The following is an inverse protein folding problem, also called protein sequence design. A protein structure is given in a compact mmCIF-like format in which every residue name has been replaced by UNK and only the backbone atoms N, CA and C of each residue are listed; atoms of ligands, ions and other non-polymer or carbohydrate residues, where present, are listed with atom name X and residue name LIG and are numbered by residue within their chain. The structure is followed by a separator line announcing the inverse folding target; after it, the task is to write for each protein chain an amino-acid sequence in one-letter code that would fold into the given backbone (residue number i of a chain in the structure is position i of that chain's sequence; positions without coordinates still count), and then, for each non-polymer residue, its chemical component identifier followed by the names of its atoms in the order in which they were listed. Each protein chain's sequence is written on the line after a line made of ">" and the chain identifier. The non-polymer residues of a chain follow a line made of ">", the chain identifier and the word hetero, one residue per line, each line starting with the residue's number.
data_IF_271955361478
#
_entry.id   IF_271955361478
#
_cell.length_a   1.000
_cell.length_b   1.000
_cell.length_c   1.000
_cell.angle_alpha   90.00
_cell.angle_beta   90.00
_cell.angle_gamma   90.00
#
_symmetry.space_group_name_H-M   'P 1'
#
loop_
_entity.id
_entity.type
_entity.pdbx_description
1 polymer ?
#
# COMPACT_ATOMS: atom_id res chain seq x y z
N UNK A 1 -62.52 -36.26 20.34
CA UNK A 1 -62.59 -34.67 20.54
C UNK A 1 -61.47 -34.15 20.92
N UNK A 2 -60.15 -34.64 20.20
CA UNK A 2 -58.94 -34.46 20.51
C UNK A 2 -58.23 -33.48 19.32
N UNK A 3 -58.86 -33.01 18.09
CA UNK A 3 -58.12 -32.42 17.01
C UNK A 3 -57.85 -30.59 16.87
N UNK A 4 -59.47 -30.42 18.19
CA UNK A 4 -59.96 -28.83 17.76
C UNK A 4 -58.74 -28.26 19.10
N UNK A 5 -58.44 -28.77 20.42
CA UNK A 5 -57.24 -28.39 21.04
C UNK A 5 -55.98 -28.09 20.44
N UNK A 6 -55.44 -28.77 19.77
CA UNK A 6 -53.79 -28.79 19.09
C UNK A 6 -53.86 -27.95 18.16
N UNK A 7 -54.97 -27.16 17.00
CA UNK A 7 -54.98 -25.96 16.05
C UNK A 7 -55.13 -24.59 16.52
N UNK A 8 -56.07 -24.97 17.91
CA UNK A 8 -56.06 -23.24 18.53
C UNK A 8 -54.94 -22.92 19.72
N UNK A 9 -54.36 -24.36 20.00
CA UNK A 9 -52.67 -23.78 20.32
C UNK A 9 -51.80 -23.02 19.72
N UNK A 10 -51.81 -23.51 17.92
CA UNK A 10 -50.69 -23.05 17.64
C UNK A 10 -51.24 -21.74 16.28
N UNK A 11 -52.23 -21.79 16.23
CA UNK A 11 -53.20 -20.39 16.58
C UNK A 11 -52.62 -19.07 17.45
N UNK A 12 -52.90 -19.63 18.42
CA UNK A 12 -52.25 -18.88 19.60
C UNK A 12 -51.11 -18.66 19.72
N UNK A 13 -49.74 -19.68 19.82
CA UNK A 13 -48.19 -19.55 19.19
C UNK A 13 -48.17 -18.16 18.43
N UNK A 14 -49.12 -18.58 17.06
CA UNK A 14 -48.62 -17.22 15.94
C UNK A 14 -48.74 -16.23 15.99
N UNK A 15 -50.07 -16.01 17.31
CA UNK A 15 -50.28 -14.56 17.07
C UNK A 15 -49.72 -13.97 18.29
N UNK A 16 -49.17 -15.18 19.32
CA UNK A 16 -48.27 -14.56 20.23
C UNK A 16 -46.68 -14.09 20.25
N UNK A 17 -46.65 -15.03 18.32
CA UNK A 17 -44.99 -13.97 18.42
C UNK A 17 -45.29 -12.70 17.16
N UNK A 18 -46.06 -12.55 16.63
CA UNK A 18 -46.28 -11.73 15.93
C UNK A 18 -46.73 -10.49 16.64
N UNK A 19 -47.39 -10.74 18.15
CA UNK A 19 -47.36 -9.53 19.34
C UNK A 19 -45.83 -8.80 20.02
N UNK A 20 -45.25 -10.09 19.88
CA UNK A 20 -43.68 -9.96 20.23
C UNK A 20 -43.17 -9.01 19.15
N UNK A 21 -43.40 -9.28 18.29
CA UNK A 21 -42.74 -8.10 16.58
C UNK A 21 -43.23 -6.76 16.95
N UNK A 22 -43.90 -6.71 17.19
CA UNK A 22 -44.82 -5.36 17.50
C UNK A 22 -44.58 -4.00 18.77
N UNK A 23 -43.88 -5.21 20.12
CA UNK A 23 -43.26 -4.70 20.76
C UNK A 23 -41.44 -4.40 21.28
N UNK A 24 -40.91 -4.89 19.80
CA UNK A 24 -39.36 -4.33 19.91
C UNK A 24 -39.27 -2.65 19.48
N UNK A 25 -39.16 -2.25 20.54
CA UNK A 25 -38.68 -0.93 20.74
C UNK A 25 -37.79 -0.24 19.40
N UNK A 26 -38.01 0.31 18.72
CA UNK A 26 -37.17 0.93 17.28
C UNK A 26 -35.71 1.47 17.96
N UNK A 27 -34.74 0.87 17.84
CA UNK A 27 -33.63 1.25 18.64
C UNK A 27 -33.08 2.75 17.76
N UNK A 28 -33.37 3.79 18.32
CA UNK A 28 -33.23 5.00 17.93
C UNK A 28 -32.24 5.46 17.66
N UNK A 29 -31.47 5.28 16.20
CA UNK A 29 -30.35 5.63 15.46
C UNK A 29 -30.05 7.15 15.91
N UNK A 30 -29.15 7.46 16.75
CA UNK A 30 -29.19 8.83 17.17
C UNK A 30 -28.12 9.33 15.71
N UNK A 31 -28.66 10.24 15.15
CA UNK A 31 -27.97 11.19 13.69
C UNK A 31 -27.37 12.25 14.59
N UNK A 32 -25.78 11.94 14.90
CA UNK A 32 -25.06 12.45 15.07
C UNK A 32 -24.26 12.06 13.64
N UNK A 33 -24.30 13.02 12.67
CA UNK A 33 -22.85 12.71 11.24
C UNK A 33 -21.90 12.57 12.30
N UNK A 34 -21.35 11.41 12.51
CA UNK A 34 -19.61 11.30 12.25
C UNK A 34 -19.70 10.30 11.03
N UNK A 35 -18.73 11.41 10.35
CA UNK A 35 -18.26 11.07 8.69
C UNK A 35 -17.47 9.18 9.47
N UNK A 36 -17.65 7.99 8.88
CA UNK A 36 -16.47 7.02 9.35
C UNK A 36 -15.29 7.75 8.40
N UNK A 37 -14.01 7.79 9.53
CA UNK A 37 -13.11 7.98 9.40
C UNK A 37 -12.76 6.66 8.45
N UNK A 38 -12.24 6.98 7.11
CA UNK A 38 -11.43 5.77 6.66
C UNK A 38 -10.15 5.60 7.35
N UNK A 39 -10.31 4.30 7.99
CA UNK A 39 -8.86 4.32 8.84
C UNK A 39 -8.42 3.94 7.43
N UNK A 40 -7.58 4.63 6.52
CA UNK A 40 -6.42 4.25 5.68
C UNK A 40 -5.48 3.10 6.70
N UNK A 41 -5.75 2.31 6.35
CA UNK A 41 -4.97 0.86 7.10
C UNK A 41 -3.84 1.43 6.52
N UNK A 42 -2.82 2.30 7.00
CA UNK A 42 -1.73 1.88 6.33
C UNK A 42 -0.93 1.02 6.45
N UNK A 43 -0.22 0.74 5.09
CA UNK A 43 0.24 -1.33 5.65
C UNK A 43 1.14 -0.66 6.54
N UNK A 44 1.83 -1.91 7.17
CA UNK A 44 2.43 -1.62 8.61
C UNK A 44 3.68 -1.33 8.15
N UNK A 45 4.28 -0.38 8.50
CA UNK A 45 5.50 0.15 8.05
C UNK A 45 6.75 -0.87 7.80
N UNK A 46 7.00 -0.69 6.65
CA UNK A 46 8.31 -2.21 6.47
C UNK A 46 9.22 -0.98 7.16
N UNK A 47 10.22 -1.75 7.94
CA UNK A 47 11.37 -0.75 8.13
C UNK A 47 12.41 -0.25 6.86
N UNK A 48 12.47 -1.47 6.17
CA UNK A 48 13.01 -1.47 4.64
C UNK A 48 12.44 -0.87 3.56
N UNK A 49 11.15 -0.49 3.31
CA UNK A 49 10.26 0.15 2.72
C UNK A 49 9.61 -1.12 1.53
N UNK A 50 10.29 -1.96 1.56
CA UNK A 50 9.62 -3.43 1.03
C UNK A 50 8.35 -4.03 1.12
N UNK A 51 7.51 -4.82 0.13
CA UNK A 51 6.70 -5.37 0.33
C UNK A 51 6.79 -6.90 0.63
N UNK A 52 7.54 -7.07 0.80
CA UNK A 52 8.41 -8.76 1.09
C UNK A 52 8.97 -8.51 2.25
N UNK A 53 9.19 -7.35 2.38
CA UNK A 53 10.30 -7.19 3.50
C UNK A 53 10.44 -8.39 5.27
N UNK A 54 9.37 -8.26 5.15
CA UNK A 54 9.08 -9.64 6.20
C UNK A 54 9.32 -10.95 5.56
N UNK A 55 9.01 -11.50 4.21
CA UNK A 55 9.73 -12.48 3.94
C UNK A 55 11.07 -12.55 4.16
N UNK A 56 11.75 -11.51 3.70
CA UNK A 56 13.08 -11.26 3.57
C UNK A 56 13.62 -11.73 5.14
N UNK A 57 13.46 -10.84 5.96
CA UNK A 57 13.23 -11.25 7.05
C UNK A 57 13.15 -12.60 8.01
N UNK A 58 12.25 -12.67 7.50
CA UNK A 58 11.91 -14.31 8.35
C UNK A 58 12.92 -15.75 7.40
N UNK A 59 13.01 -15.23 6.01
CA UNK A 59 14.73 -15.74 5.46
C UNK A 59 15.75 -16.15 5.78
N UNK A 60 16.14 -15.04 6.63
CA UNK A 60 17.22 -14.62 6.76
C UNK A 60 17.71 -14.87 8.46
N UNK A 61 16.45 -14.43 9.28
CA UNK A 61 16.62 -14.89 10.85
C UNK A 61 16.81 -16.96 10.44
N UNK A 62 16.01 -17.21 10.31
CA UNK A 62 15.83 -18.94 9.40
C UNK A 62 17.39 -19.37 9.37
N UNK A 63 17.61 -18.76 8.17
CA UNK A 63 19.05 -18.98 7.88
C UNK A 63 20.44 -18.66 9.11
N UNK A 64 20.31 -17.86 9.55
CA UNK A 64 21.31 -17.21 11.01
C UNK A 64 21.34 -18.15 11.55
N UNK A 65 20.36 -18.64 12.00
CA UNK A 65 20.38 -19.94 13.20
C UNK A 65 20.97 -21.21 12.93
N UNK A 66 21.46 -21.39 11.87
CA UNK A 66 22.38 -22.48 10.42
C UNK A 66 23.36 -21.68 11.43
N UNK A 67 24.94 -22.81 12.32
CA UNK A 67 26.17 -21.75 12.61
C UNK A 67 27.00 -22.06 11.32
N UNK A 68 27.09 -22.88 10.18
CA UNK A 68 27.85 -23.03 8.84
C UNK A 68 27.37 -21.78 7.88
N UNK A 69 26.10 -21.37 7.68
CA UNK A 69 25.42 -20.19 7.11
C UNK A 69 25.47 -19.09 8.01
N UNK A 70 25.94 -18.96 9.05
CA UNK A 70 26.11 -17.78 9.93
C UNK A 70 27.52 -17.11 10.02
N UNK A 71 28.65 -17.99 9.66
CA UNK A 71 30.19 -17.43 9.84
C UNK A 71 29.74 -17.08 7.98
N UNK A 72 29.36 -17.78 7.07
CA UNK A 72 29.55 -17.25 6.06
C UNK A 72 28.93 -16.04 5.68
N UNK A 73 28.06 -15.52 6.25
CA UNK A 73 27.17 -14.36 6.05
C UNK A 73 27.99 -13.15 7.08
N UNK A 74 28.56 -13.38 7.86
CA UNK A 74 29.34 -12.41 8.47
C UNK A 74 30.69 -12.24 7.68
N UNK A 75 31.37 -13.57 7.30
CA UNK A 75 32.59 -13.15 6.23
C UNK A 75 32.59 -12.50 4.92
N UNK A 76 31.10 -12.51 4.49
CA UNK A 76 30.26 -12.54 3.45
C UNK A 76 30.94 -11.13 2.98
N UNK A 77 31.31 -10.36 1.65
CA UNK A 77 31.45 -9.08 1.40
C UNK A 77 29.87 -8.98 0.51
N UNK A 78 30.00 -7.37 0.44
CA UNK A 78 28.59 -6.97 -0.36
C UNK A 78 28.54 -7.59 -1.56
N UNK A 79 29.51 -7.36 -1.84
CA UNK A 79 30.06 -7.55 -3.73
C UNK A 79 29.76 -8.71 -3.62
N UNK A 80 30.18 -9.88 -2.91
CA UNK A 80 29.88 -11.72 -2.66
C UNK A 80 28.15 -12.33 -2.35
N UNK A 81 27.71 -11.07 -1.76
CA UNK A 81 26.55 -11.54 -1.95
C UNK A 81 25.62 -11.05 -2.90
N UNK A 82 25.67 -10.39 -3.40
CA UNK A 82 25.21 -9.43 -4.87
C UNK A 82 25.31 -10.71 -5.81
N UNK A 83 26.64 -11.10 -6.16
CA UNK A 83 27.51 -12.25 -7.38
C UNK A 83 26.67 -13.45 -6.95
N UNK A 84 25.51 -13.63 -5.94
CA UNK A 84 25.26 -14.81 -5.79
C UNK A 84 26.42 -15.97 -5.12
N UNK A 85 27.41 -15.46 -4.58
CA UNK A 85 28.18 -16.56 -4.00
C UNK A 85 27.39 -17.19 -2.96
N UNK A 86 26.72 -16.42 -1.90
CA UNK A 86 26.45 -17.09 -0.77
C UNK A 86 25.00 -17.50 -0.78
N UNK A 87 24.33 -17.62 -2.37
CA UNK A 87 23.33 -18.23 -1.94
C UNK A 87 23.64 -20.08 -2.58
N UNK A 88 24.56 -20.02 -3.36
CA UNK A 88 25.52 -21.40 -3.28
C UNK A 88 25.60 -22.09 -1.79
N UNK A 89 25.91 -21.31 -0.83
CA UNK A 89 26.44 -21.84 0.61
C UNK A 89 25.08 -23.07 1.20
N UNK A 90 23.79 -22.29 0.51
CA UNK A 90 22.51 -22.94 1.01
C UNK A 90 22.53 -24.26 0.51
N UNK A 91 23.73 -25.15 -0.47
CA UNK A 91 23.33 -26.68 -0.59
C UNK A 91 23.95 -27.58 0.78
N UNK A 92 24.85 -26.52 1.76
CA UNK A 92 25.52 -26.98 3.00
C UNK A 92 24.48 -26.65 3.96
N UNK A 93 23.51 -26.09 3.56
CA UNK A 93 22.80 -25.86 5.04
C UNK A 93 21.66 -27.22 5.79
N UNK A 94 22.06 -27.20 7.29
CA UNK A 94 21.05 -28.42 7.38
C UNK A 94 19.64 -28.78 6.64
N UNK A 95 19.06 -29.86 6.43
CA UNK A 95 17.95 -30.17 6.20
C UNK A 95 16.41 -29.71 6.90
N UNK A 96 17.14 -29.45 8.53
CA UNK A 96 15.53 -28.83 8.54
C UNK A 96 15.48 -27.11 8.54
N UNK A 97 16.69 -26.98 8.39
CA UNK A 97 16.08 -25.46 7.72
C UNK A 97 15.91 -25.39 6.21
N UNK A 98 16.42 -25.72 5.65
CA UNK A 98 15.91 -26.33 4.39
C UNK A 98 14.29 -26.62 4.14
N UNK A 99 13.57 -27.15 5.25
CA UNK A 99 12.26 -27.84 5.09
C UNK A 99 11.22 -26.72 5.57
N UNK A 100 12.35 -25.79 6.69
CA UNK A 100 11.35 -24.58 7.20
C UNK A 100 11.09 -23.14 6.10
N UNK A 101 12.02 -22.91 5.19
CA UNK A 101 12.75 -22.22 3.79
C UNK A 101 11.73 -22.81 2.74
N UNK A 102 11.40 -24.20 2.74
CA UNK A 102 10.24 -24.55 1.56
C UNK A 102 8.61 -23.64 2.06
N UNK A 103 8.91 -24.18 3.67
CA UNK A 103 7.35 -23.92 4.17
C UNK A 103 6.98 -21.83 3.92
N UNK A 104 8.05 -21.18 4.49
CA UNK A 104 8.20 -19.22 4.44
C UNK A 104 7.81 -19.34 3.20
N UNK A 105 8.84 -20.00 1.58
CA UNK A 105 7.89 -19.86 0.48
C UNK A 105 6.17 -20.09 0.20
N UNK A 106 6.40 -21.29 0.25
CA UNK A 106 4.71 -21.28 0.18
C UNK A 106 3.76 -20.39 1.36
N UNK A 107 4.42 -20.03 2.30
CA UNK A 107 3.22 -19.14 2.84
C UNK A 107 3.23 -17.73 1.60
N UNK A 108 4.67 -17.17 1.67
CA UNK A 108 4.64 -16.34 0.33
C UNK A 108 3.92 -16.16 -0.59
N UNK A 109 4.09 -17.45 -1.85
CA UNK A 109 4.05 -17.77 -2.55
C UNK A 109 1.96 -17.67 -2.75
N UNK A 110 1.60 -17.82 -1.44
CA UNK A 110 -0.07 -18.17 -1.12
C UNK A 110 -0.76 -16.46 -0.75
N UNK A 111 0.45 -15.70 0.08
CA UNK A 111 0.19 -14.57 0.54
C UNK A 111 0.15 -13.26 -1.22
N UNK A 112 0.72 -13.89 -2.05
CA UNK A 112 0.92 -13.35 -3.45
C UNK A 112 -0.57 -13.56 -4.38
N UNK A 113 -0.65 -14.81 -4.06
CA UNK A 113 -1.75 -15.89 -4.67
C UNK A 113 -3.05 -14.87 -4.24
N UNK A 114 -3.22 -14.42 -3.06
CA UNK A 114 -4.15 -13.87 -2.25
C UNK A 114 -4.41 -12.31 -2.90
N UNK A 115 -3.31 -11.48 -3.03
CA UNK A 115 -2.97 -10.02 -3.55
C UNK A 115 -3.51 -10.21 -4.66
N UNK A 116 -2.87 -10.80 -6.02
CA UNK A 116 -3.83 -11.37 -7.20
C UNK A 116 -5.05 -11.56 -7.36
N UNK A 117 -5.41 -12.44 -6.39
CA UNK A 117 -6.84 -12.96 -6.38
C UNK A 117 -7.67 -11.69 -6.53
N UNK A 118 -7.73 -10.62 -5.06
CA UNK A 118 -8.03 -9.61 -4.44
C UNK A 118 -8.21 -8.66 -5.46
N UNK A 119 -7.08 -8.38 -6.22
CA UNK A 119 -6.75 -7.23 -7.30
C UNK A 119 -7.49 -7.93 -8.80
N UNK A 120 -7.69 -9.08 -9.03
CA UNK A 120 -8.36 -9.49 -9.84
C UNK A 120 -10.34 -9.75 -9.48
N UNK A 121 -10.34 -9.53 -7.98
CA UNK A 121 -11.70 -9.12 -8.15
C UNK A 121 -12.16 -7.83 -7.82
N UNK A 122 -11.44 -7.02 -7.42
CA UNK A 122 -11.34 -5.57 -7.69
C UNK A 122 -11.86 -5.16 -8.84
N UNK A 123 -10.94 -6.07 -10.01
CA UNK A 123 -10.74 -5.75 -11.55
C UNK A 123 -11.79 -6.17 -12.15
N UNK A 124 -12.15 -7.08 -11.79
CA UNK A 124 -13.90 -7.57 -12.79
C UNK A 124 -14.49 -9.00 -11.95
N UNK A 125 -15.76 -8.61 -12.06
CA UNK A 125 -16.78 -9.71 -11.51
C UNK A 125 -16.94 -10.20 -13.30
N UNK A 126 -16.23 -10.35 -13.70
CA UNK A 126 -15.95 -11.25 -15.44
C UNK A 126 -15.41 -13.00 -15.13
N UNK A 127 -16.03 -13.84 -14.64
CA UNK A 127 -15.67 -15.19 -15.06
C UNK A 127 -14.86 -15.98 -15.92
N UNK A 128 -13.96 -15.14 -16.18
CA UNK A 128 -12.02 -15.29 -16.76
C UNK A 128 -11.94 -15.73 -15.94
N UNK A 129 -10.93 -17.16 -16.05
CA UNK A 129 -9.87 -17.87 -15.73
C UNK A 129 -8.76 -16.87 -15.73
N UNK A 130 -8.41 -16.04 -14.63
CA UNK A 130 -7.09 -15.75 -14.85
C UNK A 130 -5.88 -16.46 -14.83
N UNK A 131 -4.95 -16.63 -15.39
CA UNK A 131 -3.44 -17.03 -15.17
C UNK A 131 -3.22 -16.51 -14.33
N UNK A 132 -3.27 -17.12 -13.04
CA UNK A 132 -2.57 -16.39 -11.49
C UNK A 132 -1.06 -16.64 -11.98
N UNK A 133 -0.53 -17.82 -12.87
CA UNK A 133 1.21 -18.41 -12.98
C UNK A 133 1.87 -16.93 -13.91
N UNK A 134 1.09 -16.17 -14.46
CA UNK A 134 1.42 -15.34 -15.52
C UNK A 134 1.28 -14.23 -14.53
N UNK A 135 0.54 -13.95 -13.95
CA UNK A 135 0.69 -12.56 -12.91
C UNK A 135 1.78 -12.52 -12.19
N UNK A 136 1.88 -14.00 -11.51
CA UNK A 136 3.25 -14.00 -10.54
C UNK A 136 4.41 -13.95 -11.04
N UNK A 137 4.61 -13.59 -12.15
CA UNK A 137 6.08 -13.06 -13.02
C UNK A 137 6.05 -11.54 -12.59
N UNK A 138 5.29 -11.00 -12.19
CA UNK A 138 5.36 -9.81 -11.62
C UNK A 138 6.17 -9.78 -10.39
N UNK A 139 6.18 -10.67 -9.60
CA UNK A 139 7.19 -10.62 -8.22
C UNK A 139 8.18 -11.23 -8.70
N UNK A 140 9.46 -10.49 -8.93
CA UNK A 140 11.08 -10.69 -9.05
C UNK A 140 11.63 -11.79 -8.65
N UNK A 141 11.17 -11.43 -6.66
CA UNK A 141 12.18 -12.17 -5.83
C UNK A 141 11.79 -13.58 -5.83
N UNK A 142 11.14 -13.57 -6.21
CA UNK A 142 10.74 -15.69 -6.10
C UNK A 142 10.34 -16.23 -7.33
N UNK A 143 11.24 -17.25 -7.40
CA UNK A 143 11.25 -18.38 -8.34
C UNK A 143 9.21 -19.18 -8.24
N UNK A 144 8.41 -18.89 -8.99
CA UNK A 144 7.23 -18.88 -9.25
C UNK A 144 7.37 -20.21 -10.34
N UNK A 145 8.29 -20.68 -11.03
CA UNK A 145 8.32 -21.84 -12.07
C UNK A 145 8.10 -23.30 -10.38
N UNK A 146 9.01 -23.12 -9.88
CA UNK A 146 9.01 -24.09 -8.78
C UNK A 146 7.99 -23.59 -7.52
N UNK A 147 6.98 -23.82 -6.88
CA UNK A 147 6.15 -23.36 -5.81
C UNK A 147 6.67 -23.43 -4.13
N UNK A 148 7.31 -24.92 -4.31
CA UNK A 148 6.95 -25.49 -3.02
C UNK A 148 8.46 -25.90 -2.42
N UNK A 149 9.60 -25.57 -3.12
CA UNK A 149 10.88 -25.69 -2.52
C UNK A 149 11.52 -24.43 -2.70
N UNK A 150 12.03 -24.46 -1.78
CA UNK A 150 13.06 -22.98 -1.88
C UNK A 150 14.52 -23.49 -1.93
N UNK A 151 15.30 -23.14 -3.39
CA UNK A 151 16.34 -23.64 -3.99
C UNK A 151 17.61 -22.21 -4.12
N UNK A 152 18.22 -22.01 -4.38
CA UNK A 152 19.74 -21.58 -4.16
C UNK A 152 19.36 -20.32 -5.55
N UNK A 153 18.52 -20.56 -6.45
CA UNK A 153 17.70 -19.51 -6.74
C UNK A 153 16.84 -18.51 -6.15
N UNK A 154 16.32 -19.48 -5.34
CA UNK A 154 15.43 -17.97 -4.61
C UNK A 154 15.98 -17.39 -4.17
N UNK A 155 16.92 -17.83 -3.39
CA UNK A 155 17.56 -16.82 -2.33
C UNK A 155 18.76 -15.91 -3.50
N UNK A 156 19.10 -16.53 -4.34
CA UNK A 156 19.90 -15.52 -5.19
C UNK A 156 18.92 -14.25 -5.82
N UNK A 157 17.33 -15.18 -6.10
CA UNK A 157 16.45 -13.29 -6.61
C UNK A 157 16.06 -12.67 -5.33
N UNK A 158 16.20 -12.99 -4.38
CA UNK A 158 15.37 -12.18 -3.36
C UNK A 158 16.59 -11.36 -2.50
N UNK A 159 17.62 -12.16 -2.96
CA UNK A 159 19.21 -11.04 -2.38
C UNK A 159 19.01 -9.91 -3.91
N UNK A 160 18.84 -10.24 -4.98
CA UNK A 160 19.26 -9.57 -5.65
C UNK A 160 18.14 -8.60 -5.98
N UNK A 161 16.83 -9.15 -5.74
CA UNK A 161 15.67 -8.04 -5.60
C UNK A 161 15.42 -7.49 -4.61
N UNK A 162 15.80 -7.66 -3.59
CA UNK A 162 16.01 -6.91 -1.83
C UNK A 162 17.19 -5.71 -2.67
N UNK A 163 18.42 -6.02 -3.12
CA UNK A 163 19.44 -5.13 -3.47
C UNK A 163 18.93 -3.98 -3.99
N UNK A 164 18.60 -4.48 -5.13
CA UNK A 164 17.98 -3.46 -6.01
C UNK A 164 16.88 -2.63 -5.97
N UNK A 165 15.92 -2.88 -5.01
CA UNK A 165 14.57 -2.36 -4.70
C UNK A 165 15.26 -1.46 -3.40
N UNK A 166 16.34 -2.14 -2.21
CA UNK A 166 16.81 -0.91 -1.71
C UNK A 166 17.38 -0.09 -2.54
N UNK A 167 18.29 -0.45 -2.85
CA UNK A 167 19.30 0.97 -3.99
C UNK A 167 18.36 1.90 -4.91
N UNK A 168 17.23 1.53 -5.35
CA UNK A 168 16.27 2.42 -5.97
C UNK A 168 15.10 3.11 -5.48
N UNK A 169 15.13 2.88 -4.29
CA UNK A 169 13.74 2.85 -3.39
C UNK A 169 13.62 4.13 -3.49
N UNK A 170 14.56 5.40 -2.51
CA UNK A 170 14.71 6.59 -2.87
C UNK A 170 14.18 7.00 -3.90
N UNK A 171 14.67 6.56 -4.90
CA UNK A 171 14.42 6.92 -6.30
C UNK A 171 12.93 7.07 -6.93
N UNK A 172 12.94 5.83 -6.60
CA UNK A 172 11.37 5.14 -6.61
C UNK A 172 10.04 6.28 -6.41
N UNK A 173 10.58 6.16 -5.23
CA UNK A 173 10.04 7.59 -4.05
C UNK A 173 9.91 8.91 -4.28
N UNK A 174 11.22 9.57 -5.34
CA UNK A 174 11.34 11.10 -5.84
C UNK A 174 9.92 10.51 -7.25
N UNK A 175 10.39 9.61 -7.57
CA UNK A 175 9.39 9.73 -9.16
C UNK A 175 8.39 9.66 -8.64
N UNK A 176 8.01 9.13 -7.77
CA UNK A 176 6.25 8.76 -7.46
C UNK A 176 5.64 10.08 -7.20
N UNK A 177 6.64 10.65 -6.25
CA UNK A 177 6.04 12.31 -5.74
C UNK A 177 6.39 13.00 -6.92
N UNK A 178 7.01 12.60 -8.12
CA UNK A 178 7.09 14.31 -8.71
C UNK A 178 5.93 13.75 -9.69
N UNK A 179 5.16 12.41 -9.99
CA UNK A 179 3.83 12.14 -10.42
C UNK A 179 2.63 12.74 -9.57
N UNK A 180 2.73 12.50 -8.72
CA UNK A 180 1.81 13.17 -7.27
C UNK A 180 1.41 14.63 -7.95
N UNK A 181 2.75 15.35 -7.35
CA UNK A 181 2.56 16.88 -7.57
C UNK A 181 1.94 17.13 -9.27
N UNK A 182 2.73 16.25 -10.26
CA UNK A 182 2.23 16.77 -11.55
C UNK A 182 0.60 15.83 -11.78
N UNK A 183 0.20 14.96 -11.16
CA UNK A 183 -1.65 14.79 -11.33
C UNK A 183 -1.91 15.68 -10.20
N UNK A 184 -1.56 16.42 -9.60
CA UNK A 184 -2.12 17.47 -8.35
C UNK A 184 -2.49 19.01 -9.57
N UNK A 185 -0.80 19.41 -9.98
CA UNK A 185 -1.40 20.34 -10.99
C UNK A 185 -2.51 19.78 -12.45
N UNK A 186 -2.54 18.68 -12.87
CA UNK A 186 -2.86 18.60 -14.33
C UNK A 186 -4.78 18.63 -13.48
N UNK A 187 -4.90 17.79 -12.41
CA UNK A 187 -6.55 18.46 -11.73
C UNK A 187 -6.75 19.75 -11.73
N UNK A 188 -5.69 20.97 -11.21
CA UNK A 188 -5.93 21.91 -11.04
C UNK A 188 -6.06 22.63 -12.29
N UNK A 189 -5.61 22.58 -13.27
CA UNK A 189 -5.71 23.09 -15.22
C UNK A 189 -6.92 22.35 -15.41
N UNK A 190 -7.46 21.31 -14.92
CA UNK A 190 -8.92 20.85 -15.84
C UNK A 190 -10.21 21.49 -14.70
N UNK A 191 -9.83 21.82 -13.83
CA UNK A 191 -10.88 22.28 -12.96
C UNK A 191 -11.03 23.41 -13.09
N UNK A 192 -10.14 24.66 -13.48
CA UNK A 192 -9.41 25.65 -14.32
C UNK A 192 -10.58 25.72 -15.77
N UNK A 193 -10.01 24.71 -16.31
CA UNK A 193 -10.82 24.83 -17.76
C UNK A 193 -12.29 24.84 -17.88
N UNK A 194 -13.18 24.02 -16.85
CA UNK A 194 -14.41 23.64 -16.42
C UNK A 194 -15.29 24.88 -15.81
N UNK A 195 -14.33 25.58 -15.05
CA UNK A 195 -15.13 27.29 -14.51
C UNK A 195 -14.91 28.56 -15.37
N UNK A 196 -16.10 29.21 -15.12
CA UNK A 196 -15.95 30.05 -15.24
C UNK A 196 -15.23 31.11 -15.12
N UNK A 197 -15.02 32.48 -16.19
CA UNK A 197 -13.84 33.70 -16.16
C UNK A 197 -14.09 33.82 -14.76
N UNK A 198 -15.21 34.61 -14.14
CA UNK A 198 -14.71 34.85 -12.76
C UNK A 198 -14.40 34.19 -11.67
N UNK A 199 -15.07 32.38 -11.88
CA UNK A 199 -14.81 31.48 -10.73
C UNK A 199 -12.93 31.56 -10.85
N UNK A 200 -12.52 30.88 -12.25
CA UNK A 200 -11.19 31.35 -12.38
C UNK A 200 -10.36 31.81 -11.95
N UNK A 201 -10.53 33.61 -11.76
CA UNK A 201 -10.09 34.50 -11.09
C UNK A 201 -9.87 33.89 -9.73
N UNK A 202 -10.91 34.01 -8.80
CA UNK A 202 -11.15 33.26 -7.77
C UNK A 202 -10.38 32.39 -7.38
N UNK A 203 -10.27 31.13 -7.94
CA UNK A 203 -9.41 30.28 -7.37
C UNK A 203 -8.05 30.37 -8.18
N UNK A 204 -7.86 30.93 -8.89
CA UNK A 204 -6.38 31.50 -8.74
C UNK A 204 -6.19 32.70 -7.52
N UNK A 205 -6.91 33.28 -7.62
CA UNK A 205 -6.36 34.15 -6.21
C UNK A 205 -6.23 33.92 -5.38
N UNK A 206 -7.22 32.46 -4.51
CA UNK A 206 -7.27 32.02 -3.59
C UNK A 206 -5.76 31.17 -3.70
N UNK A 207 -5.40 30.55 -4.98
CA UNK A 207 -4.15 29.63 -4.98
C UNK A 207 -2.96 30.19 -4.44
N UNK A 208 -2.52 31.58 -5.00
CA UNK A 208 -1.90 32.50 -4.71
C UNK A 208 -1.81 32.64 -3.22
N UNK A 209 -2.84 33.07 -3.10
CA UNK A 209 -3.18 33.04 -1.10
C UNK A 209 -2.58 32.35 0.10
N UNK A 210 -2.83 30.77 -0.84
CA UNK A 210 -2.74 29.80 -0.04
C UNK A 210 -0.98 29.42 -0.20
N UNK A 211 -0.65 29.38 -1.20
CA UNK A 211 0.91 29.65 -1.70
C UNK A 211 1.68 30.68 -0.99
N UNK A 212 1.29 31.99 -0.82
CA UNK A 212 2.51 33.17 0.78
C UNK A 212 1.84 32.38 1.21
N UNK A 213 1.02 31.72 1.88
CA UNK A 213 0.58 31.31 3.65
C UNK A 213 1.47 30.09 3.86
N UNK A 214 1.71 29.15 3.11
CA UNK A 214 2.44 28.43 2.64
C UNK A 214 3.72 28.71 3.49
N UNK A 215 4.09 29.67 1.90
CA UNK A 215 5.88 30.31 2.18
C UNK A 215 6.14 30.59 3.61
N UNK A 216 5.10 31.74 4.44
CA UNK A 216 4.76 32.04 5.79
C UNK A 216 5.70 31.10 7.14
N UNK A 217 6.46 31.03 6.51
CA UNK A 217 6.53 30.07 8.04
C UNK A 217 7.80 29.90 8.47
N UNK A 218 8.27 29.71 10.15
CA UNK A 218 9.46 30.09 10.42
C UNK A 218 10.53 29.29 10.17
N UNK A 219 11.85 29.91 10.18
CA UNK A 219 13.20 29.18 9.75
C UNK A 219 13.03 28.23 9.79
N UNK A 220 13.45 27.02 8.77
CA UNK A 220 14.15 25.76 9.03
C UNK A 220 15.17 25.26 8.92
N UNK A 221 15.88 24.82 10.31
CA UNK A 221 17.39 24.73 10.19
C UNK A 221 17.82 23.61 9.00
N UNK A 222 18.95 23.85 8.72
CA UNK A 222 19.45 22.81 7.69
C UNK A 222 19.58 21.47 8.87
N UNK A 223 19.10 20.09 7.76
CA UNK A 223 19.13 18.71 8.80
C UNK A 223 20.36 18.25 8.99
N UNK A 224 20.74 17.79 10.35
CA UNK A 224 21.54 17.31 11.20
C UNK A 224 22.62 18.54 11.71
N UNK A 225 22.30 20.12 11.39
CA UNK A 225 23.24 21.20 12.01
C UNK A 225 23.29 21.37 13.40
N UNK A 226 24.22 21.75 14.02
CA UNK A 226 23.81 21.92 15.80
C UNK A 226 22.97 22.71 15.92
N UNK A 227 22.10 23.65 15.35
CA UNK A 227 21.17 24.49 15.96
C UNK A 227 19.76 23.25 16.19
N UNK A 228 19.89 22.47 14.86
CA UNK A 228 18.78 21.53 15.26
C UNK A 228 18.37 20.94 15.93
N UNK A 229 19.74 20.02 16.19
CA UNK A 229 20.28 19.12 16.81
C UNK A 229 19.34 19.34 18.61
N UNK A 230 20.31 20.68 18.47
CA UNK A 230 19.60 21.94 19.86
C UNK A 230 18.29 21.92 19.91
N UNK A 231 17.60 22.01 19.03
CA UNK A 231 16.41 22.07 19.07
C UNK A 231 15.25 21.11 19.23
N UNK A 232 15.79 20.32 18.96
CA UNK A 232 15.38 18.50 19.33
C UNK A 232 15.72 18.26 21.11
N UNK A 233 17.22 18.51 21.29
CA UNK A 233 17.59 18.82 23.21
C UNK A 233 16.80 19.22 23.49
N UNK A 234 16.25 20.61 22.90
CA UNK A 234 14.97 21.38 24.09
C UNK A 234 13.76 21.23 24.08
N UNK A 235 12.91 20.82 22.85
CA UNK A 235 11.47 20.65 22.50
C UNK A 235 11.25 19.35 22.89
N UNK A 236 11.75 18.56 22.03
CA UNK A 236 11.60 16.87 22.38
C UNK A 236 12.08 16.45 23.40
N UNK A 237 13.29 16.77 24.18
CA UNK A 237 13.99 15.87 25.10
C UNK A 237 13.57 16.71 26.04
N UNK A 238 13.60 18.38 26.35
CA UNK A 238 12.97 19.27 27.59
C UNK A 238 14.32 19.47 28.57
N UNK A 239 15.24 19.10 27.76
CA UNK A 239 16.70 19.57 28.35
C UNK A 239 17.21 20.91 27.94
N UNK A 240 18.31 21.43 28.80
CA UNK A 240 18.74 22.88 28.51
C UNK A 240 19.32 23.12 27.34
N UNK A 241 19.66 23.78 26.03
CA UNK A 241 20.90 23.70 25.03
C UNK A 241 22.13 23.78 25.43
N UNK A 242 22.38 24.44 26.49
CA UNK A 242 23.82 25.45 27.21
C UNK A 242 24.47 23.63 27.07
N UNK A 243 23.97 22.97 27.55
CA UNK A 243 24.43 21.49 28.10
C UNK A 243 24.40 19.95 26.96
N UNK A 244 24.17 21.03 25.56
CA UNK A 244 24.12 20.09 24.54
C UNK A 244 25.60 19.29 24.55
N UNK A 245 25.55 18.22 24.63
CA UNK A 245 26.20 17.26 24.34
C UNK A 245 26.32 15.76 23.37
N UNK A 246 26.85 16.14 22.01
CA UNK A 246 26.31 15.11 21.06
C UNK A 246 26.38 13.73 20.93
N UNK A 247 27.46 13.67 21.74
CA UNK A 247 27.74 12.10 22.03
C UNK A 247 26.01 11.41 23.33
N UNK A 248 25.38 12.37 23.90
CA UNK A 248 24.52 12.29 25.22
C UNK A 248 23.42 12.36 23.61
N UNK A 249 23.41 13.02 23.13
CA UNK A 249 22.23 13.17 22.38
C UNK A 249 22.20 12.44 21.53
N UNK A 250 23.04 11.28 20.84
CA UNK A 250 23.16 10.47 20.25
C UNK A 250 22.52 8.76 20.82
N UNK A 251 22.97 8.60 22.21
CA UNK A 251 22.59 7.75 23.17
C UNK A 251 21.09 7.78 23.28
N UNK A 252 20.62 9.01 23.45
CA UNK A 252 19.15 9.24 23.84
C UNK A 252 18.02 9.19 22.80
N UNK A 253 18.30 9.08 21.73
CA UNK A 253 17.79 9.24 20.24
C UNK A 253 18.03 7.69 19.70
N UNK A 254 18.86 6.67 19.99
CA UNK A 254 19.54 5.37 19.97
C UNK A 254 18.27 4.71 20.28
N UNK A 255 16.82 4.27 19.82
CA UNK A 255 16.08 4.49 20.51
C UNK A 255 15.75 2.58 20.71
N UNK A 256 16.52 2.04 19.69
CA UNK A 256 16.72 0.43 19.68
C UNK A 256 17.87 -0.30 20.71
N UNK A 257 18.59 0.63 20.52
CA UNK A 257 19.61 0.38 21.31
C UNK A 257 20.82 -0.33 21.57
N UNK A 258 21.03 -0.09 19.91
CA UNK A 258 21.72 -1.15 19.21
C UNK A 258 23.09 -0.20 17.90
N UNK A 259 23.30 0.92 18.69
CA UNK A 259 24.60 1.72 19.06
C UNK A 259 24.91 2.50 17.50
N UNK A 260 23.53 2.45 16.62
CA UNK A 260 23.58 3.30 15.48
C UNK A 260 22.34 4.46 15.59
N UNK A 261 22.13 5.19 14.36
CA UNK A 261 21.03 5.51 13.78
C UNK A 261 20.79 5.26 12.72
N UNK A 262 19.70 4.56 12.52
CA UNK A 262 18.58 3.65 11.38
C UNK A 262 18.18 5.18 10.89
N UNK A 263 17.35 4.89 9.51
CA UNK A 263 16.76 5.77 8.69
C UNK A 263 15.57 6.39 9.61
N UNK A 264 14.64 5.28 10.66
CA UNK A 264 13.61 6.21 11.20
C UNK A 264 13.86 7.12 12.48
N UNK A 265 15.03 6.71 12.81
CA UNK A 265 15.43 7.14 14.14
C UNK A 265 16.05 8.54 13.42
N UNK A 266 16.46 8.56 12.49
CA UNK A 266 16.76 9.92 11.33
C UNK A 266 15.64 11.08 11.23
N UNK A 267 14.77 9.83 10.58
CA UNK A 267 13.49 10.72 10.33
C UNK A 267 12.87 11.30 10.49
N UNK A 268 12.67 10.61 12.23
CA UNK A 268 12.10 11.30 13.91
C UNK A 268 12.82 12.53 14.19
N UNK A 269 14.21 12.84 14.45
CA UNK A 269 14.88 14.15 14.49
C UNK A 269 14.36 15.50 13.64
N UNK A 270 13.52 15.02 12.53
CA UNK A 270 12.92 16.17 11.03
C UNK A 270 12.25 15.95 12.01
N UNK A 271 11.07 16.13 12.90
CA UNK A 271 9.64 15.67 12.77
C UNK A 271 9.25 17.72 13.18
N UNK A 272 10.12 17.84 14.27
CA UNK A 272 10.00 19.39 14.44
C UNK A 272 10.29 20.44 13.81
N UNK A 273 11.17 20.09 12.85
CA UNK A 273 11.69 20.98 11.61
C UNK A 273 10.60 21.03 10.35
N UNK A 274 9.93 20.12 10.88
CA UNK A 274 9.17 19.83 9.47
C UNK A 274 7.81 20.57 10.04
N UNK A 275 7.64 20.23 11.69
CA UNK A 275 6.31 20.73 11.92
C UNK A 275 5.77 22.48 11.85
N UNK A 276 7.29 23.06 11.44
CA UNK A 276 7.00 24.78 11.13
C UNK A 276 6.58 24.78 10.41
N UNK A 277 6.87 23.75 9.22
CA UNK A 277 5.90 24.76 7.28
C UNK A 277 4.92 23.66 7.32
N UNK A 278 4.82 22.60 7.68
CA UNK A 278 3.70 21.50 7.49
C UNK A 278 2.68 21.33 8.39
N UNK A 279 1.59 21.72 8.60
CA UNK A 279 0.25 21.34 9.72
C UNK A 279 -0.97 20.82 8.72
N UNK A 280 -0.75 19.48 9.30
CA UNK A 280 -2.21 18.54 8.77
C UNK A 280 -3.49 19.67 9.26
N UNK A 281 -4.19 20.67 10.04
CA UNK A 281 -4.88 21.21 9.98
C UNK A 281 -5.41 22.86 9.06
N UNK A 282 -4.20 22.59 8.32
CA UNK A 282 -3.87 24.02 8.12
C UNK A 282 -4.35 23.20 5.99
N UNK A 283 -5.17 24.10 5.39
CA UNK A 283 -5.53 23.35 3.64
C UNK A 283 -4.05 23.53 2.87
N UNK A 284 -3.50 24.89 3.12
CA UNK A 284 -2.42 25.19 2.48
C UNK A 284 -1.18 23.86 2.37
N UNK A 285 -1.25 23.02 3.70
CA UNK A 285 -0.51 22.04 3.82
C UNK A 285 -0.56 20.59 3.40
N UNK A 286 0.69 20.54 2.93
CA UNK A 286 0.35 18.94 1.84
C UNK A 286 1.40 17.77 2.55
N UNK A 287 0.49 16.93 2.79
CA UNK A 287 1.22 16.02 4.32
C UNK A 287 2.26 14.86 3.51
N UNK A 288 1.64 15.00 2.22
CA UNK A 288 2.34 14.29 0.92
C UNK A 288 4.15 15.07 0.98
N UNK A 289 4.05 16.10 0.86
CA UNK A 289 5.23 17.10 0.53
C UNK A 289 6.14 16.95 2.04
N UNK A 290 5.53 17.18 2.80
CA UNK A 290 5.72 16.58 4.08
C UNK A 290 6.73 15.50 4.20
N UNK A 291 6.12 14.68 3.74
CA UNK A 291 6.48 13.42 3.96
C UNK A 291 8.03 12.97 2.65
N UNK A 292 7.86 13.95 1.60
CA UNK A 292 8.77 13.61 1.05
C UNK A 292 10.14 14.80 0.94
N UNK A 293 10.18 15.71 2.50
CA UNK A 293 10.93 16.76 2.34
C UNK A 293 11.47 15.95 3.52
N UNK A 294 11.01 14.82 4.63
CA UNK A 294 11.55 14.24 5.25
C UNK A 294 12.76 12.89 4.74
N UNK A 295 11.89 12.68 3.80
CA UNK A 295 12.77 11.87 3.03
C UNK A 295 14.37 12.56 2.36
N UNK A 296 14.10 13.91 1.42
CA UNK A 296 15.22 14.37 1.41
C UNK A 296 15.70 14.86 2.31
N UNK A 297 15.22 15.12 3.57
CA UNK A 297 16.19 15.41 4.84
C UNK A 297 17.22 14.24 5.29
N UNK A 298 16.44 13.26 5.21
CA UNK A 298 17.58 11.96 5.71
C UNK A 298 18.47 11.33 4.59
N UNK A 299 18.07 11.42 3.14
CA UNK A 299 18.92 11.71 1.91
C UNK A 299 20.29 12.37 2.24
N UNK A 300 19.62 13.27 2.75
CA UNK A 300 20.80 14.36 2.46
C UNK A 300 21.91 14.32 3.62
N UNK A 301 21.40 14.23 5.28
CA UNK A 301 22.15 13.66 6.38
C UNK A 301 23.43 12.21 5.84
N UNK A 302 22.44 10.95 4.81
CA UNK A 302 22.98 9.99 5.45
C UNK A 302 24.14 10.21 4.09
N UNK A 303 23.64 11.45 3.35
CA UNK A 303 25.10 11.52 2.26
C UNK A 303 26.37 12.20 3.02
N UNK A 304 25.99 12.88 3.92
CA UNK A 304 27.02 13.68 4.92
C UNK A 304 28.06 12.80 5.21
N UNK A 305 27.60 12.06 6.50
CA UNK A 305 27.68 11.82 7.55
C UNK A 305 27.68 9.93 7.48
N UNK A 306 27.08 8.98 7.03
CA UNK A 306 27.53 7.86 6.23
C UNK A 306 28.20 7.82 5.97
N UNK A 307 29.48 7.68 5.86
CA UNK A 307 30.79 7.39 4.90
C UNK A 307 31.39 6.11 4.22
N UNK A 308 30.65 5.01 5.00
CA UNK A 308 30.65 3.80 4.95
C UNK A 308 29.64 2.98 3.43
N UNK A 309 28.47 3.72 3.75
CA UNK A 309 27.24 3.57 2.99
C UNK A 309 26.14 1.90 2.89
N UNK A 310 26.72 2.00 4.93
CA UNK A 310 25.86 0.62 5.20
C UNK A 310 24.40 0.87 5.61
N UNK A 311 23.82 2.90 5.47
CA UNK A 311 22.87 3.12 5.71
C UNK A 311 22.24 3.07 7.12
N UNK A 312 23.76 3.07 7.80
CA UNK A 312 23.72 3.59 9.41
C UNK A 312 24.25 4.39 10.16
N UNK A 313 24.53 4.82 10.76
CA UNK A 313 25.38 6.12 11.44
C UNK A 313 25.58 5.54 12.41
N UNK A 314 26.72 5.40 12.46
CA UNK A 314 27.52 5.13 13.75
C UNK A 314 27.86 6.20 14.30
N UNK A 315 28.16 6.12 16.07
CA UNK A 315 28.25 7.13 16.42
C UNK A 315 29.65 8.09 16.39
N UNK A 316 30.82 7.06 15.98
CA UNK A 316 32.05 7.54 15.35
C UNK A 316 31.51 8.33 14.59
N UNK A 317 30.97 7.41 13.30
CA UNK A 317 30.51 8.99 11.64
C UNK A 317 29.70 10.32 12.42
N UNK A 318 29.08 9.89 13.14
CA UNK A 318 27.90 10.96 14.03
C UNK A 318 29.36 12.27 14.80
N UNK A 319 29.92 11.66 15.33
CA UNK A 319 31.07 12.20 16.10
C UNK A 319 31.98 12.58 15.38
N UNK A 320 32.11 12.73 14.29
CA UNK A 320 32.88 13.10 13.22
C UNK A 320 32.48 14.20 12.61
N UNK A 321 31.16 13.81 12.18
CA UNK A 321 30.28 14.88 11.33
C UNK A 321 30.57 16.35 12.11
N UNK A 322 30.06 15.94 13.16
CA UNK A 322 29.88 17.40 14.44
C UNK A 322 31.18 18.28 14.75
N UNK A 323 32.29 17.82 13.85
CA UNK A 323 33.57 18.52 14.09
C UNK A 323 33.87 19.18 12.46
N UNK A 324 32.98 18.79 11.69
CA UNK A 324 33.04 19.21 10.42
C UNK A 324 32.43 20.88 10.28
N UNK A 325 32.81 22.06 9.48
CA UNK A 325 32.42 23.18 9.64
C UNK A 325 30.88 23.28 9.07
N UNK A 326 30.35 22.26 8.16
CA UNK A 326 29.19 22.28 8.00
C UNK A 326 28.10 22.15 8.74
N UNK A 327 29.03 21.44 10.27
CA UNK A 327 27.69 21.42 11.30
C UNK A 327 27.45 22.39 12.02
N UNK A 328 28.36 23.52 12.14
CA UNK A 328 28.32 24.97 12.66
C UNK A 328 27.98 25.66 11.51
N UNK A 329 27.02 25.61 10.43
CA UNK A 329 26.70 26.68 9.44
C UNK A 329 25.00 26.51 9.90
N UNK A 330 24.56 27.69 9.43
CA UNK A 330 23.32 28.42 9.90
C UNK A 330 22.39 28.64 8.75
N UNK A 331 22.63 27.91 7.52
CA UNK A 331 22.78 27.53 6.71
C UNK A 331 20.87 27.56 6.97
N UNK A 332 19.74 27.79 6.04
CA UNK A 332 18.17 27.37 6.00
C UNK A 332 17.93 26.27 5.00
N UNK A 333 17.61 25.33 5.75
CA UNK A 333 16.67 24.30 4.47
C UNK A 333 15.77 25.08 3.27
N UNK A 334 16.38 24.28 1.83
CA UNK A 334 15.61 24.97 0.99
C UNK A 334 14.33 24.20 0.91
N UNK A 335 13.34 24.33 1.56
CA UNK A 335 11.89 23.68 0.87
C UNK A 335 11.47 23.36 -0.64
N UNK A 336 10.74 22.48 -0.74
CA UNK A 336 10.38 21.65 -1.78
C UNK A 336 9.46 22.96 -2.65
N UNK A 337 8.96 24.18 -2.43
CA UNK A 337 8.44 24.95 -2.41
C UNK A 337 9.17 26.34 -3.54
N UNK A 338 10.47 26.12 -3.37
CA UNK A 338 11.64 26.70 -3.86
C UNK A 338 11.80 26.48 -5.26
N UNK A 339 11.99 25.27 -5.66
CA UNK A 339 12.89 24.20 -6.41
C UNK A 339 11.56 23.56 -7.48
N UNK A 340 11.11 23.77 -8.72
CA UNK A 340 10.79 23.09 -9.01
C UNK A 340 11.03 21.77 -9.87
N UNK A 341 10.07 20.69 -8.90
CA UNK A 341 10.58 19.02 -9.54
C UNK A 341 10.34 18.77 -11.16
N UNK A 342 9.48 19.23 -11.60
CA UNK A 342 9.41 18.62 -13.00
C UNK A 342 9.29 20.34 -14.04
N UNK A 343 9.39 20.12 -14.92
CA UNK A 343 9.45 21.08 -16.52
C UNK A 343 7.83 20.65 -16.72
N UNK A 344 7.84 21.86 -17.29
CA UNK A 344 6.08 21.93 -18.44
C UNK A 344 6.48 20.91 -19.50
N UNK A 345 7.22 20.41 -19.80
CA UNK A 345 7.81 19.68 -21.09
C UNK A 345 7.16 18.40 -20.58
N UNK A 346 7.75 18.11 -19.17
CA UNK A 346 7.60 16.80 -18.48
C UNK A 346 5.95 16.49 -17.99
N UNK A 347 5.51 17.99 -17.73
CA UNK A 347 4.05 17.81 -17.60
C UNK A 347 2.84 17.66 -18.85
N UNK A 348 3.57 17.73 -20.04
CA UNK A 348 2.77 17.62 -21.00
C UNK A 348 2.63 16.53 -21.33
N UNK A 349 3.82 15.67 -21.19
CA UNK A 349 4.35 14.66 -21.57
C UNK A 349 2.91 13.76 -20.58
N UNK A 350 3.07 13.71 -19.15
CA UNK A 350 2.78 13.00 -18.52
C UNK A 350 0.71 13.59 -18.49
N UNK A 351 0.43 14.59 -18.87
CA UNK A 351 -1.08 14.20 -19.83
C UNK A 351 -1.47 14.10 -20.75
N UNK A 352 -0.24 13.60 -21.95
CA UNK A 352 -0.81 12.96 -22.74
C UNK A 352 -1.08 11.83 -22.37
N UNK A 353 0.24 11.16 -21.79
CA UNK A 353 -0.08 9.91 -21.24
C UNK A 353 -1.42 9.36 -20.35
N UNK A 354 -1.72 10.22 -19.60
CA UNK A 354 -3.35 10.09 -18.86
C UNK A 354 -4.86 10.33 -20.17
N UNK A 355 -4.53 11.45 -21.01
CA UNK A 355 -5.38 10.92 -21.86
C UNK A 355 -5.67 9.60 -22.72
N UNK A 356 -4.35 9.58 -23.21
CA UNK A 356 -4.47 8.07 -23.84
C UNK A 356 -4.84 6.71 -23.19
N UNK A 357 -4.74 6.97 -21.65
CA UNK A 357 -5.10 5.71 -20.96
C UNK A 357 -6.52 6.22 -20.83
N UNK A 358 -7.02 7.33 -20.53
CA UNK A 358 -8.63 7.35 -20.67
C UNK A 358 -9.12 7.12 -21.59
N UNK A 359 -8.78 6.96 -22.73
CA UNK A 359 -9.34 7.10 -24.18
C UNK A 359 -9.22 5.48 -23.92
N UNK A 360 -8.13 4.62 -23.72
CA UNK A 360 -7.89 3.12 -23.76
C UNK A 360 -8.81 2.72 -22.47
N UNK A 361 -9.10 2.72 -21.44
CA UNK A 361 -10.30 2.76 -20.59
C UNK A 361 -11.76 2.96 -21.41
N UNK A 362 -11.80 4.25 -22.03
CA UNK A 362 -13.28 4.59 -22.07
C UNK A 362 -14.00 3.50 -23.65
N UNK A 363 -12.50 2.93 -24.11
CA UNK A 363 -13.02 2.18 -25.41
C UNK A 363 -13.21 0.67 -24.76
N UNK A 364 -12.27 0.20 -23.44
CA UNK A 364 -12.70 -0.81 -23.30
C UNK A 364 -14.26 -1.04 -22.29
N UNK A 365 -14.54 0.27 -21.48
CA UNK A 365 -15.77 0.70 -21.07
C UNK A 365 -17.13 0.46 -21.98
N UNK A 366 -16.97 0.73 -23.21
CA UNK A 366 -17.71 0.64 -24.32
C UNK A 366 -17.72 -0.69 -24.73
N UNK A 367 -16.65 -1.60 -24.75
CA UNK A 367 -16.45 -2.96 -25.23
C UNK A 367 -17.14 -3.82 -24.05
N UNK A 368 -16.50 -3.79 -22.67
CA UNK A 368 -17.63 -3.96 -21.69
C UNK A 368 -19.43 -3.74 -21.63
N UNK A 369 -19.49 -2.69 -22.00
CA UNK A 369 -21.07 -2.66 -22.24
C UNK A 369 -21.37 -3.81 -23.32
N UNK A 370 -21.03 -3.47 -24.62
CA UNK A 370 -21.39 -4.45 -25.98
C UNK A 370 -21.84 -5.69 -24.97
N UNK A 371 -20.36 -6.34 -24.59
CA UNK A 371 -20.30 -8.23 -23.67
C UNK A 371 -21.72 -8.15 -23.01
N UNK A 372 -21.76 -7.19 -21.66
CA UNK A 372 -22.50 -6.65 -21.33
C UNK A 372 -24.59 -7.19 -21.45
N UNK A 373 -24.51 -6.32 -22.83
CA UNK A 373 -25.95 -6.26 -23.27
C UNK A 373 -25.98 -7.69 -24.36
N UNK A 374 -24.74 -8.16 -24.80
CA UNK A 374 -25.04 -9.21 -24.94
C UNK A 374 -25.44 -10.66 -24.35
N UNK A 375 -24.80 -11.14 -23.06
CA UNK A 375 -24.79 -11.70 -21.97
C UNK A 375 -25.77 -11.62 -22.06
N UNK A 376 -27.11 -10.50 -21.40
CA UNK A 376 -28.03 -10.28 -21.16
C UNK A 376 -29.25 -11.04 -22.28
N UNK A 377 -28.98 -10.68 -23.85
CA UNK A 377 -29.64 -11.30 -24.87
C UNK A 377 -29.90 -12.92 -24.45
N UNK A 378 -28.32 -13.40 -24.30
CA UNK A 378 -27.95 -14.63 -24.05
C UNK A 378 -28.69 -15.07 -23.37
N UNK A 379 -28.62 -14.61 -21.88
CA UNK A 379 -29.73 -15.14 -20.88
C UNK A 379 -31.08 -15.27 -20.90
N UNK A 380 -31.09 -14.07 -21.89
CA UNK A 380 -33.32 -14.36 -21.61
C UNK A 380 -33.62 -15.29 -22.40
N UNK A 381 -32.78 -15.38 -24.14
CA UNK A 381 -33.12 -16.64 -24.68
C UNK A 381 -33.21 -17.56 -24.15
N UNK A 382 -32.01 -18.45 -23.15
CA UNK A 382 -31.71 -19.25 -21.77
C UNK A 382 -32.88 -19.11 -21.18
N UNK A 383 -33.39 -18.38 -20.86
CA UNK A 383 -34.51 -18.64 -19.74
C UNK A 383 -35.52 -18.51 -20.77
N UNK A 384 -36.01 -18.25 -21.65
CA UNK A 384 -37.11 -18.47 -22.86
C UNK A 384 -37.04 -19.89 -23.33
N UNK A 385 -36.25 -20.15 -23.66
CA UNK A 385 -36.07 -21.60 -23.94
C UNK A 385 -36.28 -22.59 -22.63
N UNK A 386 -35.55 -22.45 -21.42
CA UNK A 386 -36.09 -23.10 -20.28
C UNK A 386 -37.72 -23.01 -20.03
N UNK A 387 -38.55 -22.05 -20.01
CA UNK A 387 -40.12 -22.22 -20.27
C UNK A 387 -41.00 -23.04 -21.12
N UNK A 388 -39.73 -22.77 -22.04
CA UNK A 388 -41.01 -23.83 -23.28
C UNK A 388 -40.74 -24.64 -23.36
N UNK A 389 -39.19 -25.62 -22.67
CA UNK A 389 -39.12 -26.96 -22.15
C UNK A 389 -39.71 -27.40 -20.79
N UNK A 390 -40.08 -26.00 -20.10
CA UNK A 390 -40.84 -26.18 -18.75
C UNK A 390 -42.64 -26.93 -19.27
N UNK A 391 -42.97 -26.01 -20.25
CA UNK A 391 -44.63 -25.81 -20.86
C UNK A 391 -44.98 -27.43 -21.21
N UNK A 392 -43.53 -28.12 -22.19
CA UNK A 392 -43.81 -29.14 -22.65
C UNK A 392 -43.59 -30.29 -21.88
N UNK A 393 -42.84 -30.20 -21.19
CA UNK A 393 -43.02 -31.22 -19.78
C UNK A 393 -44.52 -31.02 -18.92
N UNK A 394 -45.25 -29.99 -18.62
CA UNK A 394 -46.33 -29.65 -18.04
C UNK A 394 -47.54 -30.33 -19.11
N UNK A 395 -47.15 -30.27 -20.62
CA UNK A 395 -48.38 -30.40 -21.61
C UNK A 395 -47.86 -31.98 -21.23
N UNK A 396 -47.02 -32.80 -21.73
CA UNK A 396 -46.78 -34.42 -21.88
C UNK A 396 -46.95 -34.60 -20.38
N UNK A 397 -46.99 -34.14 -19.07
CA UNK A 397 -47.92 -34.65 -17.97
C UNK A 397 -49.28 -34.74 -17.73
N UNK A 398 -49.86 -33.73 -18.60
CA UNK A 398 -51.11 -33.47 -18.71
C UNK A 398 -51.76 -34.46 -19.46
N UNK A 399 -51.29 -34.71 -20.94
CA UNK A 399 -51.49 -35.56 -21.83
C UNK A 399 -51.40 -37.22 -21.04
N UNK A 400 -50.39 -37.46 -20.42
CA UNK A 400 -50.18 -38.76 -19.18
C UNK A 400 -51.84 -39.11 -18.41
N UNK A 401 -51.42 -37.79 -17.35
CA UNK A 401 -52.48 -37.94 -16.94
C UNK A 401 -54.41 -38.07 -17.37
N UNK A 402 -54.17 -37.08 -18.68
CA UNK A 402 -55.63 -37.55 -19.52
C UNK A 402 -56.14 -38.88 -20.20
N UNK A 403 -54.50 -39.72 -20.45
CA UNK A 403 -54.58 -41.03 -20.92
C UNK A 403 -54.76 -42.19 -19.63
N UNK A 404 -54.09 -41.60 -18.21
CA UNK A 404 -54.19 -42.91 -17.22
C UNK A 404 -55.97 -42.63 -16.47
N UNK A 405 -56.60 -41.73 -16.76
CA UNK A 405 -57.87 -41.56 -16.03
C UNK A 405 -58.43 -41.71 -17.32
N UNK A 406 -58.74 -41.80 -18.55
CA UNK A 406 -59.89 -42.07 -19.61
C UNK A 406 -59.02 -43.13 -20.54
N UNK A 407 -59.04 -44.36 -20.11
CA UNK A 407 -58.54 -45.74 -21.11
C UNK A 407 -59.64 -46.26 -21.72
N UNK A 408 -60.51 -45.49 -22.28
CA UNK A 408 -61.53 -45.99 -22.84
C UNK A 408 -61.85 -45.47 -24.00
N UNK A 409 -61.03 -44.35 -24.55
CA UNK A 409 -61.25 -43.89 -26.23
C UNK A 409 -60.02 -44.23 -26.70
N UNK A 410 -59.43 -45.66 -26.83
CA UNK A 410 -58.73 -45.90 -27.86
C UNK A 410 -59.75 -47.52 -28.28
N UNK A 411 -60.10 -47.07 -29.18
CA UNK A 411 -61.26 -47.77 -29.99
C UNK A 411 -61.43 -47.16 -31.22
N UNK A 412 -61.40 -46.70 -32.10
CA UNK A 412 -61.73 -46.34 -33.68
C UNK A 412 -60.83 -45.77 -34.33
#
# INVERSE_FOLDING_TARGET
>A
QMVRGKALARCGLVLLSLWLCIQSVPISVDKTKEKPQQEELDPPESETGLHYDRYLREVIEYLEKDPHFKEKLKNANIDDIKQGKLSKELDFVHRNFRTKLDELKREEMGRLRMLLKAKNDFKEGNGRTVDHQALLKQFEHLNHMNPDTFEVEDLDRLIKSATKDLENFDKDRHDEFKRYEMMKEHERRERLRRMNEEERKKEEQHYEEMKKKHADHPKVNHPGSEDQLKEVWQEADGLDPEYFDPKTFFKMHDTNGDGFFDETELEALFTKELEKVYNPQNEEDDMVEMEEERLRMREHVMNEVDTNKDRLVSLSEFMAATKKEEFHEKDEWETLDQNPLYTEEELREYERHLANAENDINQKSVELQRQKEELERKQSELNAQRMGLQQVNIKLIIMLLYWKYNPHCVNV
#
